data_IF_238927698172
#
_entry.id   IF_238927698172
#
_cell.length_a   1.000
_cell.length_b   1.000
_cell.length_c   1.000
_cell.angle_alpha   90.00
_cell.angle_beta   90.00
_cell.angle_gamma   90.00
#
_symmetry.space_group_name_H-M   'P 1'
#
loop_
_entity.id
_entity.type
_entity.pdbx_description
1 polymer ?
#
# COMPACT_ATOMS: atom_id res chain seq x y z
N UNK A 1 -14.85 -5.42 9.86
CA UNK A 1 -13.49 -6.34 9.59
C UNK A 1 -13.18 -5.10 8.75
N UNK A 2 -13.13 -4.19 7.88
CA UNK A 2 -12.69 -3.59 6.82
C UNK A 2 -11.28 -2.54 7.73
N UNK A 3 -12.35 -2.00 8.57
CA UNK A 3 -11.55 -0.73 9.51
C UNK A 3 -10.78 -1.90 10.55
N UNK A 4 -11.10 -2.70 10.83
CA UNK A 4 -10.25 -3.55 12.03
C UNK A 4 -8.71 -4.08 11.12
N UNK A 5 -9.00 -4.91 9.39
CA UNK A 5 -7.99 -4.81 9.18
C UNK A 5 -7.28 -3.82 8.63
N UNK A 6 -8.09 -2.53 8.14
CA UNK A 6 -6.94 -1.47 7.93
C UNK A 6 -6.08 -0.94 9.34
N UNK A 7 -6.77 -0.62 10.55
CA UNK A 7 -6.31 -0.80 11.57
C UNK A 7 -4.95 -1.43 12.08
N UNK A 8 -4.92 -2.69 11.97
CA UNK A 8 -3.76 -3.73 11.78
C UNK A 8 -2.82 -3.45 11.08
N UNK A 9 -2.94 -3.57 9.93
CA UNK A 9 -2.10 -2.56 8.81
C UNK A 9 -1.39 -2.09 8.33
N UNK A 10 -2.45 -0.53 9.44
CA UNK A 10 -1.45 0.39 9.18
C UNK A 10 -0.53 0.45 10.88
N UNK A 11 -0.88 0.38 11.85
CA UNK A 11 -0.43 0.01 13.06
C UNK A 11 1.19 -0.96 12.67
N UNK A 12 1.16 -2.13 12.03
CA UNK A 12 2.57 -3.13 11.49
C UNK A 12 3.07 -1.81 10.36
N UNK A 13 2.40 -1.43 9.14
CA UNK A 13 3.27 -0.71 8.80
C UNK A 13 4.19 0.42 9.02
N UNK A 14 3.27 1.49 10.61
CA UNK A 14 3.95 2.67 11.01
C UNK A 14 5.21 1.99 12.12
N UNK A 15 5.22 0.79 12.60
CA UNK A 15 5.92 0.18 13.58
C UNK A 15 7.94 -0.27 12.87
N UNK A 16 7.38 -0.60 11.44
CA UNK A 16 8.40 -1.20 10.24
C UNK A 16 9.22 0.15 9.73
N UNK A 17 8.38 1.52 10.21
CA UNK A 17 8.91 2.77 9.14
C UNK A 17 8.48 2.83 7.48
N UNK A 18 7.68 1.79 7.11
CA UNK A 18 7.32 1.77 5.73
C UNK A 18 6.47 3.00 5.03
N UNK A 19 5.90 4.06 6.34
CA UNK A 19 4.73 4.90 5.69
C UNK A 19 5.89 6.04 5.71
N UNK A 20 6.00 6.87 4.95
CA UNK A 20 6.13 8.33 4.77
C UNK A 20 5.23 9.78 5.02
N UNK A 21 4.41 9.45 3.83
CA UNK A 21 3.38 10.73 4.46
C UNK A 21 2.36 9.90 4.92
N UNK A 22 1.71 10.29 6.04
CA UNK A 22 0.72 10.19 6.76
C UNK A 22 -0.34 10.10 5.92
N UNK A 23 -0.93 10.95 5.46
CA UNK A 23 -1.96 11.50 4.61
C UNK A 23 -2.18 10.05 3.14
N UNK A 24 -1.16 10.40 2.36
CA UNK A 24 -1.17 9.86 1.18
C UNK A 24 -0.92 8.12 1.50
N UNK A 25 -0.29 7.66 2.38
CA UNK A 25 -0.12 6.43 3.04
C UNK A 25 -1.52 5.63 3.57
N UNK A 26 -2.47 6.36 4.34
CA UNK A 26 -3.33 6.60 4.60
C UNK A 26 -4.75 6.17 3.89
N UNK A 27 -4.23 6.79 2.61
CA UNK A 27 -5.58 7.13 1.70
C UNK A 27 -5.32 5.39 0.99
N UNK A 28 -3.88 5.24 0.49
CA UNK A 28 -3.16 4.18 -0.44
C UNK A 28 -3.87 2.34 0.27
N UNK A 29 -3.57 2.61 1.66
CA UNK A 29 -3.88 1.71 2.59
C UNK A 29 -5.65 1.23 2.49
N UNK A 30 -5.90 2.14 3.11
CA UNK A 30 -7.58 2.58 2.66
C UNK A 30 -8.04 1.45 1.22
N UNK A 31 -7.80 2.41 0.49
CA UNK A 31 -8.14 1.66 -0.88
C UNK A 31 -8.01 -0.25 -1.29
N UNK A 32 -6.83 -0.08 -0.70
CA UNK A 32 -6.25 -1.22 -0.64
C UNK A 32 -7.33 -2.53 0.04
N UNK A 33 -7.66 -2.23 1.27
CA UNK A 33 -8.10 -2.48 2.11
C UNK A 33 -9.91 -3.05 1.43
N UNK A 34 -10.40 -2.00 1.01
CA UNK A 34 -11.48 -1.84 0.71
C UNK A 34 -11.89 -2.50 -0.76
N UNK A 35 -10.88 -2.91 -1.71
CA UNK A 35 -10.60 -3.45 -2.69
C UNK A 35 -10.26 -4.84 -2.43
N UNK A 36 -9.17 -5.58 -1.54
CA UNK A 36 -9.86 -6.90 -0.76
C UNK A 36 -10.43 -7.26 -0.67
N UNK A 37 -11.74 -6.87 0.52
CA UNK A 37 -13.10 -7.11 1.20
C UNK A 37 -14.37 -6.87 -0.03
N UNK A 38 -13.65 -5.93 -1.25
CA UNK A 38 -14.61 -6.45 -2.07
C UNK A 38 -14.58 -7.63 -3.37
N UNK A 39 -13.60 -8.12 -2.92
CA UNK A 39 -13.45 -9.43 -3.47
C UNK A 39 -13.64 -10.61 -2.82
N UNK A 40 -14.10 -10.29 -1.82
CA UNK A 40 -14.98 -11.54 -1.08
C UNK A 40 -14.25 -11.79 0.05
N UNK A 41 -13.28 -11.56 0.65
CA UNK A 41 -12.35 -11.33 1.70
C UNK A 41 -12.92 -10.88 3.01
N UNK A 42 -13.25 -11.79 3.89
CA UNK A 42 -14.17 -11.71 4.92
C UNK A 42 -13.23 -11.86 6.17
N UNK A 43 -11.90 -12.38 6.34
CA UNK A 43 -11.01 -12.67 7.33
C UNK A 43 -10.13 -11.36 7.72
N UNK A 44 -10.74 -10.62 9.26
CA UNK A 44 -9.63 -9.45 9.31
C UNK A 44 -8.52 -9.46 9.08
N UNK A 45 -7.71 -10.30 9.43
CA UNK A 45 -6.63 -10.73 9.66
C UNK A 45 -6.00 -11.25 8.39
N UNK A 46 -6.75 -11.65 7.51
CA UNK A 46 -6.51 -12.18 6.13
C UNK A 46 -5.85 -10.28 5.11
N UNK A 47 -7.29 -9.99 5.38
CA UNK A 47 -6.99 -8.74 4.42
C UNK A 47 -6.17 -8.17 4.89
N UNK A 48 -5.95 -7.76 6.10
CA UNK A 48 -5.09 -7.17 6.88
C UNK A 48 -3.47 -7.57 6.22
N UNK A 49 -3.00 -8.75 6.34
CA UNK A 49 -1.75 -9.33 5.98
C UNK A 49 -1.58 -9.17 4.26
N UNK A 50 -2.72 -9.11 3.49
CA UNK A 50 -2.53 -9.21 2.07
C UNK A 50 -2.63 -7.41 1.60
N UNK A 51 -3.27 -7.17 2.43
CA UNK A 51 -3.28 -5.01 2.37
C UNK A 51 -1.47 -4.27 2.35
N UNK A 52 -0.93 -5.36 3.79
CA UNK A 52 0.91 -5.15 4.09
C UNK A 52 1.37 -5.24 2.61
N UNK A 53 1.16 -6.37 2.10
CA UNK A 53 2.04 -7.12 0.85
C UNK A 53 1.61 -5.69 0.01
N UNK A 54 0.38 -5.65 -0.68
CA UNK A 54 0.07 -4.59 -1.89
C UNK A 54 0.85 -3.50 -1.73
N UNK A 55 0.39 -3.22 -0.05
CA UNK A 55 1.17 -2.11 0.36
C UNK A 55 2.40 -1.43 -0.15
N UNK A 56 3.39 -2.64 0.54
CA UNK A 56 4.96 -2.75 0.09
C UNK A 56 4.90 -2.81 -1.18
N UNK A 57 4.40 -3.25 -2.42
CA UNK A 57 4.72 -3.47 -3.86
C UNK A 57 4.46 -1.76 -4.22
N UNK A 58 3.17 -1.26 -3.51
CA UNK A 58 3.19 -0.24 -4.59
C UNK A 58 4.06 1.08 -3.98
N UNK A 59 4.41 0.99 -2.47
CA UNK A 59 5.72 1.93 -2.12
C UNK A 59 6.57 2.01 -3.11
N UNK A 60 6.84 0.54 -3.55
CA UNK A 60 8.22 -0.26 -4.17
C UNK A 60 8.09 0.41 -5.37
N UNK A 61 7.10 0.88 -6.08
CA UNK A 61 7.01 0.88 -7.21
C UNK A 61 6.94 2.62 -7.59
N UNK A 62 6.22 3.93 -6.37
CA UNK A 62 6.85 4.68 -6.43
C UNK A 62 7.86 5.01 -6.10
N UNK A 63 8.76 4.46 -5.65
CA UNK A 63 10.29 4.57 -5.27
C UNK A 63 11.35 4.14 -6.42
N UNK A 64 10.58 4.38 -7.44
CA UNK A 64 11.51 3.81 -8.55
C UNK A 64 11.34 5.15 -9.07
N UNK A 65 12.76 5.19 -9.71
CA UNK A 65 12.76 6.84 -10.63
C UNK A 65 12.66 6.03 -11.94
N UNK A 66 11.85 7.14 -12.77
CA UNK A 66 10.85 7.38 -14.24
C UNK A 66 12.25 7.05 -14.97
N UNK A 67 13.12 5.94 -15.32
CA UNK A 67 14.35 5.68 -15.66
C UNK A 67 13.96 5.76 -17.55
N UNK A 68 12.67 5.83 -18.01
CA UNK A 68 12.39 5.99 -19.05
C UNK A 68 12.30 6.87 -20.01
N UNK A 69 12.39 8.03 -19.49
CA UNK A 69 11.85 9.28 -20.29
C UNK A 69 13.45 10.41 -20.72
N UNK A 70 14.73 10.02 -19.85
CA UNK A 70 16.13 10.41 -20.74
C UNK A 70 16.46 10.13 -21.56
N UNK A 71 16.42 9.06 -22.50
CA UNK A 71 17.23 8.24 -23.58
C UNK A 71 16.88 8.66 -24.60
N UNK A 72 17.12 9.49 -25.15
CA UNK A 72 16.29 10.09 -26.37
C UNK A 72 16.65 11.17 -27.02
N UNK A 73 17.87 12.05 -26.82
CA UNK A 73 18.13 13.55 -27.11
C UNK A 73 19.43 13.66 -26.76
N UNK A 74 20.22 12.87 -27.98
CA UNK A 74 21.63 13.45 -28.02
C UNK A 74 21.72 14.38 -29.52
N UNK A 75 22.09 15.51 -28.87
CA UNK A 75 22.45 16.92 -29.59
C UNK A 75 23.53 16.69 -30.56
#
# INVERSE_FOLDING_TARGET
MVSDAHRIAWYFLKATGQVGDDYADHVLLSRIVVALAGRGVTHRIRVANMAIAEFGREAARRRQPVSGLVAGRRF
#
